data_IF_914078872229
#
_entry.id   IF_914078872229
#
_cell.length_a   1.000
_cell.length_b   1.000
_cell.length_c   1.000
_cell.angle_alpha   90.00
_cell.angle_beta   90.00
_cell.angle_gamma   90.00
#
_symmetry.space_group_name_H-M   'P 1'
#
loop_
_entity.id
_entity.type
_entity.pdbx_description
1 polymer ?
#
# COMPACT_ATOMS: atom_id res chain seq x y z
N UNK A 1 14.15 -17.10 11.75
CA UNK A 1 14.94 -17.44 13.21
C UNK A 1 14.68 -16.66 14.37
N UNK A 2 13.19 -16.03 14.70
CA UNK A 2 12.40 -16.20 15.94
C UNK A 2 11.69 -17.71 16.09
N UNK A 3 11.91 -18.54 14.97
CA UNK A 3 11.15 -20.15 14.96
C UNK A 3 12.19 -20.92 15.37
N UNK A 4 13.37 -20.52 15.36
CA UNK A 4 14.49 -21.47 16.50
C UNK A 4 15.06 -21.13 17.32
N UNK A 5 14.90 -19.94 17.86
CA UNK A 5 15.73 -19.15 19.21
C UNK A 5 14.09 -18.22 19.50
N UNK A 6 13.14 -18.57 20.11
CA UNK A 6 11.89 -17.23 20.33
C UNK A 6 12.72 -16.31 21.45
N UNK A 7 13.29 -17.09 22.49
CA UNK A 7 14.05 -15.78 23.43
C UNK A 7 14.65 -15.10 23.31
N UNK A 8 15.72 -15.51 22.54
CA UNK A 8 16.99 -14.48 21.97
C UNK A 8 16.41 -13.06 21.97
N UNK A 9 15.36 -12.41 21.07
CA UNK A 9 14.66 -11.48 20.39
C UNK A 9 13.82 -10.52 21.81
N UNK A 10 13.81 -11.69 22.77
CA UNK A 10 13.12 -10.77 23.84
C UNK A 10 13.92 -9.81 24.45
N UNK A 11 15.16 -10.03 24.79
CA UNK A 11 16.14 -9.66 24.72
C UNK A 11 16.70 -8.35 24.28
N UNK A 12 16.03 -8.06 23.36
CA UNK A 12 16.80 -6.52 22.32
C UNK A 12 15.10 -6.19 22.23
N UNK A 13 15.79 -4.54 22.72
CA UNK A 13 14.69 -3.28 22.66
C UNK A 13 14.93 -2.60 21.52
N UNK A 14 13.94 -1.92 20.86
CA UNK A 14 14.57 -0.98 19.97
C UNK A 14 14.08 0.66 20.31
N UNK A 15 15.35 1.51 20.46
CA UNK A 15 15.13 2.78 21.01
C UNK A 15 15.32 3.53 19.03
N UNK A 16 14.04 4.03 18.77
CA UNK A 16 14.00 4.87 18.00
C UNK A 16 15.41 4.60 16.65
N UNK A 17 15.99 5.80 16.86
CA UNK A 17 16.80 5.76 15.47
C UNK A 17 18.31 5.12 16.00
N UNK A 18 18.25 5.32 17.53
CA UNK A 18 19.51 4.80 17.87
C UNK A 18 19.67 3.75 17.72
N UNK A 19 18.64 2.51 17.68
CA UNK A 19 18.91 1.22 17.11
C UNK A 19 18.49 -0.28 18.04
N UNK A 20 19.21 -0.81 18.27
CA UNK A 20 18.59 -2.74 19.07
C UNK A 20 19.72 -2.53 19.95
N UNK A 21 18.88 -2.67 21.51
CA UNK A 21 19.87 -2.61 22.65
C UNK A 21 19.70 -4.09 23.38
N UNK A 22 20.70 -4.33 23.87
CA UNK A 22 20.65 -5.44 24.57
C UNK A 22 19.91 -5.08 25.73
N UNK A 23 18.98 -5.76 26.22
CA UNK A 23 18.23 -4.87 27.55
C UNK A 23 19.07 -4.86 28.59
N UNK A 24 19.39 -6.06 29.24
CA UNK A 24 20.84 -6.54 30.26
C UNK A 24 21.72 -5.74 30.25
N UNK A 25 22.49 -5.03 28.58
CA UNK A 25 23.45 -4.15 28.62
C UNK A 25 23.16 -3.11 28.61
N UNK A 26 22.29 -2.25 28.69
CA UNK A 26 21.79 -1.32 28.05
C UNK A 26 22.23 -0.38 28.85
N UNK A 27 22.87 -0.32 30.34
CA UNK A 27 24.08 0.52 30.94
C UNK A 27 25.13 0.63 30.38
N UNK A 28 25.59 -0.10 29.64
CA UNK A 28 27.07 0.46 28.90
C UNK A 28 26.46 0.95 27.46
N UNK A 29 25.16 1.47 27.19
CA UNK A 29 24.88 2.18 26.25
C UNK A 29 24.85 3.93 26.69
N UNK A 30 24.70 4.37 27.94
CA UNK A 30 24.77 5.27 28.87
C UNK A 30 25.58 6.17 28.60
N UNK A 31 26.90 5.92 28.09
CA UNK A 31 28.22 6.69 27.89
C UNK A 31 28.10 7.42 26.37
N UNK A 32 27.20 6.34 25.55
CA UNK A 32 27.56 6.33 24.19
C UNK A 32 26.34 7.28 23.37
N UNK A 33 25.50 8.39 23.81
CA UNK A 33 24.74 9.02 23.20
C UNK A 33 24.43 10.19 24.27
N UNK A 34 24.34 11.54 23.73
CA UNK A 34 24.03 12.60 23.87
C UNK A 34 22.59 12.95 24.28
N UNK A 35 21.79 12.42 23.80
CA UNK A 35 20.83 12.54 23.49
C UNK A 35 19.81 12.11 24.21
N UNK A 36 18.78 13.47 25.12
CA UNK A 36 18.15 12.94 26.65
C UNK A 36 17.04 12.31 26.47
N UNK A 37 16.06 12.11 25.39
CA UNK A 37 15.16 11.00 25.11
C UNK A 37 15.74 9.77 25.07
N UNK A 38 16.79 9.24 24.57
CA UNK A 38 17.84 8.09 24.16
C UNK A 38 18.41 7.95 25.77
N UNK A 39 18.95 8.13 26.61
CA UNK A 39 19.08 8.41 27.66
C UNK A 39 18.43 8.15 28.86
N UNK A 40 17.00 8.64 28.54
CA UNK A 40 15.91 8.23 29.63
C UNK A 40 15.79 6.93 29.11
N UNK A 41 15.34 7.06 28.07
CA UNK A 41 14.81 4.91 28.03
C UNK A 41 15.75 4.57 27.90
N UNK A 42 17.47 4.47 27.74
CA UNK A 42 18.36 3.47 28.71
C UNK A 42 17.81 3.83 29.76
N UNK A 43 17.93 4.18 30.83
CA UNK A 43 18.46 4.47 32.11
C UNK A 43 17.53 3.54 32.47
N UNK A 44 15.64 4.03 31.83
CA UNK A 44 14.78 3.15 32.35
C UNK A 44 14.80 1.74 31.82
N UNK A 45 15.55 1.12 30.94
CA UNK A 45 15.68 -0.19 30.82
C UNK A 45 16.79 -0.58 31.42
N UNK A 46 17.53 -0.07 31.85
CA UNK A 46 18.63 -0.29 32.83
C UNK A 46 18.45 -0.73 34.23
N UNK A 47 17.80 -0.07 34.65
CA UNK A 47 16.61 0.05 36.34
C UNK A 47 15.95 -1.15 35.93
N UNK A 48 15.07 -0.97 35.40
CA UNK A 48 14.34 -2.06 34.88
C UNK A 48 14.48 -3.17 33.71
N UNK A 49 15.35 -4.14 33.57
CA UNK A 49 15.06 -4.60 32.00
C UNK A 49 14.15 -5.71 31.82
N UNK A 50 13.16 -5.74 32.96
CA UNK A 50 12.52 -6.78 32.98
C UNK A 50 10.81 -6.34 32.83
N UNK A 51 10.73 -5.24 32.80
CA UNK A 51 9.49 -4.06 32.60
C UNK A 51 9.66 -4.06 30.76
N UNK A 52 10.76 -4.26 30.43
CA UNK A 52 10.84 -3.79 29.34
C UNK A 52 10.92 -5.17 28.48
N UNK A 53 9.72 -5.63 28.43
CA UNK A 53 9.22 -6.50 27.57
C UNK A 53 8.90 -6.04 26.02
N UNK A 54 9.35 -6.23 24.35
CA UNK A 54 9.09 -6.09 23.40
C UNK A 54 7.51 -6.58 23.72
N UNK A 55 6.34 -5.40 23.93
CA UNK A 55 4.76 -5.96 23.75
C UNK A 55 4.86 -6.02 22.26
N UNK A 56 5.11 -6.74 21.34
CA UNK A 56 4.33 -6.54 20.49
C UNK A 56 3.44 -7.04 20.33
N UNK A 57 2.08 -6.22 19.98
CA UNK A 57 1.00 -6.47 20.61
C UNK A 57 0.20 -8.22 21.61
N UNK A 58 -0.48 -7.78 22.63
CA UNK A 58 -0.56 -8.88 22.95
C UNK A 58 -0.94 -10.62 22.19
N UNK A 59 -1.21 -10.62 20.98
CA UNK A 59 -1.02 -11.77 20.41
C UNK A 59 -0.21 -11.41 19.05
N UNK A 60 1.14 -12.27 19.29
CA UNK A 60 1.75 -12.01 17.56
C UNK A 60 0.83 -13.20 16.98
N UNK A 61 0.03 -12.39 16.05
CA UNK A 61 -0.55 -13.43 15.28
C UNK A 61 0.95 -13.90 13.69
N UNK A 62 1.48 -15.01 14.16
CA UNK A 62 2.34 -15.32 12.95
C UNK A 62 0.99 -15.69 11.88
N UNK A 63 1.21 -15.25 10.72
CA UNK A 63 0.37 -14.95 9.52
C UNK A 63 0.42 -16.56 9.06
N UNK A 64 -0.75 -17.07 8.59
CA UNK A 64 -0.95 -18.02 7.86
C UNK A 64 -0.70 -18.38 6.84
N UNK A 65 0.42 -17.62 6.16
CA UNK A 65 0.98 -17.46 4.44
C UNK A 65 2.23 -17.65 5.15
N UNK A 66 2.79 -16.79 5.76
CA UNK A 66 4.32 -17.13 5.95
C UNK A 66 4.62 -18.79 6.72
N UNK A 67 3.30 -19.26 7.75
CA UNK A 67 3.52 -20.89 7.50
C UNK A 67 3.51 -21.60 6.66
N UNK A 68 2.53 -21.08 5.70
CA UNK A 68 2.35 -21.93 4.38
C UNK A 68 4.05 -22.23 4.21
N UNK A 69 4.64 -20.66 3.21
CA UNK A 69 5.66 -20.54 3.00
C UNK A 69 6.80 -21.41 3.26
N UNK A 70 6.63 -21.38 5.15
CA UNK A 70 7.83 -22.29 5.66
C UNK A 70 7.78 -23.38 5.10
N UNK A 71 6.41 -23.78 5.83
CA UNK A 71 6.64 -25.34 5.86
C UNK A 71 5.83 -26.78 5.17
N UNK A 72 5.33 -25.78 4.02
CA UNK A 72 4.07 -26.49 3.09
C UNK A 72 5.02 -26.10 1.41
N UNK A 73 5.53 -25.46 1.63
CA UNK A 73 6.64 -24.87 -0.12
C UNK A 73 6.73 -26.05 -0.77
N UNK A 74 6.44 -26.17 -1.84
CA UNK A 74 6.27 -27.29 -3.16
C UNK A 74 5.40 -28.28 -2.43
N UNK A 75 4.44 -28.14 -1.76
CA UNK A 75 3.34 -28.96 -1.72
C UNK A 75 2.24 -28.76 -1.94
N UNK A 76 2.26 -27.38 -2.73
CA UNK A 76 1.49 -26.61 -2.99
C UNK A 76 1.31 -26.71 -4.63
N UNK A 77 0.43 -27.72 -5.46
CA UNK A 77 0.69 -27.34 -7.20
C UNK A 77 -0.39 -25.89 -7.69
N UNK A 78 -1.08 -25.66 -7.03
CA UNK A 78 -1.42 -24.51 -7.76
C UNK A 78 -2.60 -23.55 -6.70
N UNK A 79 -2.05 -22.55 -6.81
CA UNK A 79 -2.92 -21.42 -5.86
C UNK A 79 -3.41 -20.61 -7.00
N UNK A 80 -5.34 -20.38 -7.16
CA UNK A 80 -6.06 -19.62 -7.53
C UNK A 80 -6.14 -18.38 -6.85
N UNK A 81 -5.84 -16.73 -7.16
CA UNK A 81 -6.30 -15.84 -6.89
C UNK A 81 -7.29 -15.02 -7.47
N UNK A 82 -8.52 -14.79 -7.03
CA UNK A 82 -9.58 -14.05 -7.13
C UNK A 82 -9.35 -12.54 -6.64
N UNK A 83 -9.98 -12.11 -7.19
CA UNK A 83 -10.18 -10.44 -7.09
C UNK A 83 -8.44 -10.29 -7.56
N UNK A 84 -7.51 -10.39 -7.90
CA UNK A 84 -5.81 -10.59 -7.86
C UNK A 84 -5.99 -8.67 -7.57
N UNK A 85 -6.96 -8.10 -8.45
CA UNK A 85 -6.58 -6.35 -8.24
C UNK A 85 -6.45 -5.98 -6.11
N UNK A 86 -6.84 -6.38 -5.59
CA UNK A 86 -7.27 -6.35 -4.36
C UNK A 86 -5.56 -6.14 -3.16
N UNK A 87 -5.13 -6.91 -4.10
CA UNK A 87 -3.50 -7.03 -3.30
C UNK A 87 -2.81 -6.06 -4.11
N UNK A 88 -2.78 -5.18 -5.04
CA UNK A 88 -2.30 -4.18 -5.63
C UNK A 88 -1.34 -2.99 -4.33
N UNK A 89 -1.80 -3.03 -3.07
CA UNK A 89 -1.03 -1.87 -2.32
C UNK A 89 -0.28 -2.81 -1.62
N UNK A 90 0.84 -1.55 -0.95
CA UNK A 90 1.70 -2.27 -0.19
C UNK A 90 0.95 -2.60 1.40
N UNK A 91 0.92 -3.76 1.25
CA UNK A 91 -0.22 -4.10 2.51
C UNK A 91 0.34 -5.20 3.13
N UNK A 92 -0.03 -5.79 4.36
CA UNK A 92 0.28 -7.22 4.77
C UNK A 92 -0.36 -8.11 4.02
N UNK A 93 -1.77 -8.35 3.70
CA UNK A 93 -2.57 -8.82 2.40
C UNK A 93 -1.88 -9.37 1.13
N UNK A 94 -1.23 -8.08 0.51
CA UNK A 94 -0.73 -8.41 -0.70
C UNK A 94 0.76 -9.40 -0.06
N UNK A 95 1.66 -8.65 0.64
CA UNK A 95 2.61 -9.69 1.46
C UNK A 95 2.39 -11.04 1.57
N UNK A 96 0.96 -11.28 1.95
CA UNK A 96 0.27 -12.91 1.98
C UNK A 96 0.13 -13.77 0.87
N UNK A 97 -0.36 -12.67 -0.12
CA UNK A 97 -0.37 -13.29 -1.60
C UNK A 97 0.91 -13.70 -1.94
N UNK A 98 1.84 -12.55 -1.96
CA UNK A 98 3.33 -12.96 -2.10
C UNK A 98 3.82 -14.32 -2.02
N UNK A 99 3.70 -14.54 -0.49
CA UNK A 99 4.34 -15.56 0.02
C UNK A 99 3.40 -16.95 -0.33
N UNK A 100 1.96 -16.84 0.03
CA UNK A 100 1.45 -18.15 -0.81
C UNK A 100 1.98 -18.72 -2.57
N UNK A 101 2.10 -17.17 -3.42
CA UNK A 101 2.42 -17.27 -4.65
C UNK A 101 4.02 -18.19 -4.71
N UNK A 102 5.03 -17.46 -3.84
CA UNK A 102 6.15 -18.13 -3.87
C UNK A 102 6.25 -19.51 -3.46
N UNK A 103 5.26 -20.09 -2.58
CA UNK A 103 5.00 -21.43 -1.90
C UNK A 103 4.59 -22.27 -3.12
N UNK A 104 3.63 -21.68 -3.99
CA UNK A 104 2.85 -22.60 -4.96
C UNK A 104 3.97 -22.73 -6.49
N UNK A 105 3.68 -24.30 -6.81
CA UNK A 105 4.29 -24.03 -8.14
C UNK A 105 3.66 -23.47 -9.54
N UNK A 106 2.62 -23.65 -9.57
CA UNK A 106 1.68 -22.64 -10.63
C UNK A 106 0.30 -21.43 -9.82
N UNK A 107 0.95 -20.51 -10.54
CA UNK A 107 -0.04 -18.93 -10.40
C UNK A 107 -1.26 -19.10 -10.97
N UNK A 108 -2.32 -18.58 -10.63
CA UNK A 108 -3.06 -18.26 -11.20
C UNK A 108 -3.71 -17.10 -10.99
N UNK A 109 -4.06 -15.48 -11.22
CA UNK A 109 -4.62 -14.49 -10.84
C UNK A 109 -5.90 -13.75 -11.45
N UNK A 110 -7.18 -14.02 -11.02
CA UNK A 110 -8.15 -13.24 -11.85
C UNK A 110 -8.25 -12.26 -11.33
N UNK A 111 -8.98 -11.22 -12.33
CA UNK A 111 -9.44 -10.38 -11.89
C UNK A 111 -10.40 -9.54 -13.14
N UNK A 112 -11.49 -8.79 -12.98
CA UNK A 112 -12.21 -7.76 -13.86
C UNK A 112 -11.23 -6.68 -14.03
N UNK A 113 -10.71 -5.80 -13.05
CA UNK A 113 -9.91 -4.92 -13.04
C UNK A 113 -8.75 -4.58 -12.21
N UNK A 114 -7.31 -5.01 -13.66
CA UNK A 114 -5.96 -4.95 -12.91
C UNK A 114 -5.96 -3.90 -12.67
N UNK A 115 -5.90 -2.88 -12.99
CA UNK A 115 -5.49 -1.43 -12.85
C UNK A 115 -6.62 -0.49 -12.16
N UNK A 116 -6.20 -0.15 -11.22
CA UNK A 116 -7.60 0.85 -10.51
C UNK A 116 -7.25 1.96 -10.57
N UNK A 117 -6.69 2.76 -12.26
CA UNK A 117 -6.38 4.13 -12.74
C UNK A 117 -5.08 4.48 -12.56
N UNK A 118 -4.16 3.66 -11.14
CA UNK A 118 -3.11 4.25 -10.84
C UNK A 118 -1.72 3.54 -11.06
N UNK A 119 -0.38 4.16 -11.79
CA UNK A 119 0.72 3.19 -11.66
C UNK A 119 1.14 2.54 -10.01
N UNK A 120 0.77 3.37 -9.38
CA UNK A 120 1.23 3.40 -7.76
C UNK A 120 0.31 2.07 -7.30
N UNK A 121 -0.56 1.50 -7.85
CA UNK A 121 -1.15 -0.01 -7.60
C UNK A 121 -0.56 -0.69 -8.41
N UNK A 122 -0.42 -1.08 -8.96
CA UNK A 122 0.08 -2.09 -10.35
C UNK A 122 1.24 -2.27 -9.82
N UNK A 123 2.51 -1.40 -9.12
CA UNK A 123 3.69 -1.29 -8.77
C UNK A 123 4.25 -2.41 -8.11
N UNK A 124 3.06 -2.82 -7.28
CA UNK A 124 3.61 -3.88 -5.92
C UNK A 124 2.75 -5.35 -6.44
N UNK A 125 2.06 -5.30 -7.48
CA UNK A 125 1.20 -6.29 -8.03
C UNK A 125 2.86 -6.83 -8.75
N UNK A 126 3.27 -6.17 -9.58
CA UNK A 126 4.23 -6.53 -10.55
C UNK A 126 5.40 -7.27 -10.03
N UNK A 127 5.89 -6.27 -8.92
CA UNK A 127 6.81 -7.00 -7.81
C UNK A 127 6.63 -8.23 -7.15
N UNK A 128 5.64 -8.17 -6.89
CA UNK A 128 4.66 -9.49 -6.07
C UNK A 128 5.19 -11.18 -7.31
N UNK A 129 4.60 -10.66 -8.40
CA UNK A 129 4.53 -11.66 -9.52
C UNK A 129 5.35 -11.70 -11.16
N UNK A 130 6.20 -10.45 -10.98
CA UNK A 130 7.21 -10.50 -12.02
C UNK A 130 8.36 -9.83 -11.95
N UNK A 131 9.11 -10.30 -10.31
CA UNK A 131 9.80 -9.13 -10.22
C UNK A 131 11.44 -9.57 -10.73
N UNK A 132 11.55 -10.57 -11.74
CA UNK A 132 12.61 -10.54 -12.53
C UNK A 132 12.36 -9.64 -13.85
N UNK A 133 11.54 -8.79 -13.70
CA UNK A 133 11.25 -8.48 -15.31
C UNK A 133 11.07 -7.04 -14.55
N UNK A 134 10.78 -6.91 -13.53
CA UNK A 134 11.07 -5.39 -12.61
C UNK A 134 12.38 -5.02 -12.89
N UNK A 135 13.45 -6.11 -12.23
CA UNK A 135 14.55 -5.54 -11.90
C UNK A 135 15.44 -5.58 -13.11
N UNK A 136 14.79 -6.01 -14.71
CA UNK A 136 15.35 -5.85 -15.98
C UNK A 136 15.02 -4.54 -16.10
N UNK A 137 13.81 -3.73 -16.18
CA UNK A 137 13.56 -2.85 -16.77
C UNK A 137 14.27 -1.81 -15.45
N UNK A 138 15.22 -2.00 -14.73
CA UNK A 138 15.21 -0.93 -14.12
C UNK A 138 15.05 -0.47 -12.49
N UNK A 139 13.55 -1.22 -12.23
CA UNK A 139 12.64 -0.42 -11.08
C UNK A 139 13.39 -1.33 -9.91
N UNK A 140 13.39 -0.50 -8.63
CA UNK A 140 13.75 -1.07 -7.27
C UNK A 140 12.47 -0.95 -6.93
N UNK A 141 12.06 -2.00 -6.02
CA UNK A 141 11.09 -1.74 -4.84
C UNK A 141 10.73 -0.98 -4.23
N UNK A 142 12.10 -0.33 -3.56
CA UNK A 142 12.06 0.82 -2.11
C UNK A 142 11.51 2.19 -3.51
N UNK A 143 11.95 2.15 -4.59
CA UNK A 143 11.52 3.54 -5.42
C UNK A 143 10.71 3.20 -6.25
N UNK A 144 9.34 3.81 -6.08
CA UNK A 144 8.33 2.70 -6.52
C UNK A 144 7.85 4.51 -7.26
N UNK A 145 8.48 5.63 -6.66
CA UNK A 145 8.36 6.77 -7.66
C UNK A 145 8.96 6.80 -8.98
N UNK A 146 10.29 5.99 -9.40
CA UNK A 146 10.73 5.92 -10.35
C UNK A 146 9.90 5.08 -11.45
N UNK A 147 8.95 4.25 -11.13
CA UNK A 147 8.04 3.81 -11.65
C UNK A 147 6.92 4.69 -12.03
N UNK A 148 6.49 4.97 -11.34
CA UNK A 148 5.58 6.32 -11.28
C UNK A 148 6.09 7.19 -12.09
N UNK A 149 7.01 8.13 -12.39
CA UNK A 149 7.43 9.17 -13.60
C UNK A 149 7.62 8.40 -14.46
N UNK A 150 7.56 6.87 -14.94
CA UNK A 150 8.10 6.80 -16.28
C UNK A 150 6.28 6.51 -16.68
N UNK A 151 5.79 5.31 -16.11
CA UNK A 151 4.42 4.74 -16.53
C UNK A 151 3.29 5.36 -15.58
N UNK A 152 3.55 6.37 -15.07
CA UNK A 152 1.92 7.03 -14.32
C UNK A 152 2.14 8.49 -15.13
N UNK A 153 1.05 9.04 -14.01
CA UNK A 153 1.11 10.44 -14.76
C UNK A 153 1.41 11.55 -13.14
N UNK A 154 2.10 12.18 -13.46
CA UNK A 154 2.65 12.66 -12.03
C UNK A 154 2.54 14.34 -12.12
N UNK A 155 2.06 15.27 -11.83
CA UNK A 155 1.86 16.35 -11.63
C UNK A 155 2.73 17.21 -10.62
N UNK A 156 3.80 17.92 -10.91
CA UNK A 156 5.21 18.57 -9.89
C UNK A 156 4.78 19.74 -9.93
N UNK A 157 4.38 20.54 -8.54
CA UNK A 157 4.36 22.04 -8.74
C UNK A 157 5.76 22.57 -8.58
N UNK A 158 6.06 23.62 -9.03
CA UNK A 158 7.12 24.11 -8.53
C UNK A 158 7.01 25.77 -8.13
N UNK A 159 8.07 25.44 -6.69
CA UNK A 159 7.65 27.15 -6.20
C UNK A 159 9.11 27.98 -7.12
N UNK A 160 8.78 29.30 -7.73
CA UNK A 160 9.26 29.91 -8.49
C UNK A 160 9.77 31.20 -7.23
N UNK A 161 11.19 30.83 -6.70
CA UNK A 161 11.49 31.77 -5.76
C UNK A 161 12.07 33.22 -6.97
N UNK A 162 11.39 33.86 -6.91
CA UNK A 162 11.82 35.42 -7.59
C UNK A 162 12.77 36.09 -6.46
N UNK A 163 13.83 35.94 -7.56
CA UNK A 163 15.59 36.52 -7.21
C UNK A 163 15.08 38.11 -7.27
N UNK A 164 14.82 38.50 -5.88
CA UNK A 164 14.69 39.85 -5.04
C UNK A 164 16.34 40.59 -6.16
N UNK A 165 16.29 40.91 -6.83
CA UNK A 165 17.38 42.14 -7.29
C UNK A 165 18.86 41.84 -6.93
N UNK A 166 20.02 40.76 -7.35
CA UNK A 166 21.39 40.78 -6.96
C UNK A 166 20.89 40.02 -8.43
N UNK A 167 21.79 40.11 -9.04
CA UNK A 167 22.35 40.19 -10.57
C UNK A 167 23.04 38.50 -10.99
N UNK A 168 23.89 38.14 -9.93
CA UNK A 168 24.53 36.91 -9.81
C UNK A 168 23.93 35.50 -9.32
N UNK A 169 22.37 35.39 -9.03
CA UNK A 169 21.55 34.26 -8.67
C UNK A 169 20.52 33.81 -9.68
N UNK A 170 20.96 32.60 -9.90
CA UNK A 170 19.90 31.69 -10.92
C UNK A 170 19.46 31.47 -10.25
N UNK A 171 18.10 31.62 -10.22
CA UNK A 171 16.52 31.47 -10.20
C UNK A 171 16.58 29.75 -10.16
N UNK A 172 16.52 29.37 -9.19
CA UNK A 172 16.53 27.69 -8.48
C UNK A 172 14.83 27.78 -8.16
N UNK A 173 14.43 26.86 -9.06
CA UNK A 173 13.18 26.23 -8.97
C UNK A 173 13.36 24.88 -8.16
N UNK A 174 12.70 24.83 -7.06
CA UNK A 174 12.13 23.48 -6.14
C UNK A 174 10.96 23.46 -6.22
N UNK A 175 11.14 21.75 -6.24
CA UNK A 175 9.52 21.40 -6.67
C UNK A 175 9.10 21.22 -5.56
N UNK A 176 8.43 21.24 -4.92
CA UNK A 176 7.62 21.92 -3.47
C UNK A 176 6.85 20.39 -3.24
N UNK A 177 5.63 19.73 -4.39
CA UNK A 177 4.97 19.06 -4.17
C UNK A 177 4.89 18.14 -5.80
N UNK A 178 4.72 16.81 -5.19
CA UNK A 178 4.43 16.22 -6.43
C UNK A 178 3.00 15.30 -6.20
N UNK A 179 1.95 15.01 -6.78
CA UNK A 179 0.85 14.75 -6.86
C UNK A 179 0.91 13.63 -8.48
N UNK A 180 0.27 12.16 -7.99
CA UNK A 180 0.32 11.64 -8.96
C UNK A 180 -0.98 11.75 -9.56
N UNK A 181 -1.72 11.53 -10.56
CA UNK A 181 -2.78 11.48 -11.15
C UNK A 181 -3.46 10.56 -11.72
N UNK A 182 -4.43 9.75 -11.79
CA UNK A 182 -4.91 8.69 -12.61
C UNK A 182 -4.32 8.54 -14.42
N UNK A 183 -4.03 7.81 -14.39
CA UNK A 183 -3.33 7.02 -15.37
C UNK A 183 -2.32 6.28 -15.63
N UNK A 184 -2.33 5.06 -16.66
CA UNK A 184 -1.04 4.29 -16.73
C UNK A 184 -0.90 4.38 -17.83
N UNK A 185 0.48 3.99 -18.14
CA UNK A 185 1.24 4.16 -19.40
C UNK A 185 0.89 2.68 -20.38
N UNK A 186 -0.03 2.28 -21.56
CA UNK A 186 -0.05 1.23 -22.46
C UNK A 186 0.87 -0.02 -22.53
N UNK A 187 2.37 0.85 -21.81
CA UNK A 187 3.54 0.21 -22.08
C UNK A 187 3.52 -1.46 -21.05
N UNK A 188 3.31 -0.42 -19.98
CA UNK A 188 2.96 -1.86 -18.77
C UNK A 188 3.01 -2.51 -18.91
N UNK A 189 1.83 -2.48 -19.99
CA UNK A 189 1.01 -3.65 -20.30
C UNK A 189 1.90 -4.79 -21.35
N UNK A 190 2.16 -3.94 -22.16
CA UNK A 190 3.47 -4.79 -23.23
C UNK A 190 4.52 -5.14 -22.88
N UNK A 191 5.30 -4.53 -21.54
CA UNK A 191 6.60 -5.07 -20.62
C UNK A 191 6.44 -6.10 -19.64
N UNK A 192 5.33 -5.94 -19.01
CA UNK A 192 5.07 -6.63 -17.88
C UNK A 192 4.29 -7.61 -17.90
N UNK A 193 3.55 -7.56 -19.23
CA UNK A 193 1.74 -8.20 -18.57
C UNK A 193 1.73 -9.19 -19.77
N UNK A 194 1.99 -8.73 -20.97
CA UNK A 194 1.72 -9.20 -22.61
C UNK A 194 1.99 -10.91 -22.45
N UNK A 195 2.88 -11.20 -21.72
CA UNK A 195 3.61 -12.81 -22.25
C UNK A 195 3.00 -13.85 -21.05
N UNK A 196 2.06 -13.12 -20.07
CA UNK A 196 1.47 -13.71 -18.51
C UNK A 196 0.06 -13.36 -18.86
N UNK A 197 -0.91 -12.65 -19.28
CA UNK A 197 -2.45 -12.36 -19.45
C UNK A 197 -2.87 -12.70 -20.72
N UNK A 198 -3.86 -13.00 -20.03
CA UNK A 198 -4.91 -13.65 -21.01
C UNK A 198 -5.99 -12.92 -20.96
N UNK A 199 -6.81 -12.64 -21.72
CA UNK A 199 -7.61 -11.50 -21.89
C UNK A 199 -9.40 -12.96 -21.81
N UNK A 200 -10.98 -12.97 -21.22
CA UNK A 200 -11.68 -13.52 -21.96
C UNK A 200 -12.98 -12.30 -21.31
N UNK A 201 -13.13 -12.48 -22.35
CA UNK A 201 -14.84 -11.41 -22.44
C UNK A 201 -15.67 -12.11 -22.79
N UNK A 202 -16.71 -11.67 -21.89
CA UNK A 202 -18.35 -12.79 -21.86
C UNK A 202 -18.39 -13.16 -23.33
N UNK A 203 -18.22 -12.44 -24.55
CA UNK A 203 -18.59 -12.76 -26.15
C UNK A 203 -17.48 -13.59 -26.27
N UNK A 204 -16.42 -13.81 -25.75
CA UNK A 204 -15.69 -15.52 -26.06
C UNK A 204 -16.21 -16.43 -25.43
N UNK A 205 -17.24 -16.50 -24.45
CA UNK A 205 -18.33 -17.43 -23.87
C UNK A 205 -18.83 -18.06 -24.65
N UNK A 206 -19.75 -17.65 -25.68
CA UNK A 206 -20.31 -17.75 -26.51
C UNK A 206 -21.80 -17.42 -26.23
N UNK A 207 -22.25 -18.35 -26.66
CA UNK A 207 -23.95 -18.62 -26.54
C UNK A 207 -24.40 -19.66 -25.45
N UNK A 208 -23.21 -19.79 -24.59
CA UNK A 208 -24.11 -20.34 -23.54
C UNK A 208 -23.86 -19.48 -22.22
N UNK A 209 -24.36 -18.31 -22.34
CA UNK A 209 -24.62 -17.66 -21.65
C UNK A 209 -26.28 -16.97 -21.46
N UNK A 210 -26.61 -17.06 -20.36
CA UNK A 210 -28.54 -16.87 -20.71
C UNK A 210 -28.86 -15.58 -20.80
N UNK A 211 -29.53 -14.87 -21.99
CA UNK A 211 -30.33 -13.97 -22.25
C UNK A 211 -30.33 -12.49 -20.78
N UNK A 212 -29.66 -11.62 -21.11
CA UNK A 212 -29.25 -10.72 -19.98
C UNK A 212 -30.33 -9.71 -20.41
N UNK A 213 -31.47 -9.38 -19.71
CA UNK A 213 -32.07 -8.09 -20.14
C UNK A 213 -32.25 -7.29 -18.43
N UNK A 214 -31.76 -6.04 -18.68
CA UNK A 214 -31.72 -5.04 -17.52
C UNK A 214 -32.80 -4.43 -17.36
N UNK A 215 -33.93 -4.43 -16.48
CA UNK A 215 -34.98 -3.70 -16.80
C UNK A 215 -34.82 -2.74 -15.25
N UNK A 216 -34.74 -1.81 -15.43
CA UNK A 216 -34.86 -0.42 -14.12
C UNK A 216 -36.46 -0.50 -13.67
N UNK A 217 -36.70 -0.62 -12.32
CA UNK A 217 -37.20 -0.50 -11.43
C UNK A 217 -37.63 1.02 -10.98
N UNK A 218 -38.10 2.02 -11.45
CA UNK A 218 -38.24 3.07 -10.54
C UNK A 218 -39.13 3.18 -9.48
N UNK A 219 -38.33 3.28 -8.29
CA UNK A 219 -38.55 3.49 -7.11
C UNK A 219 -38.81 4.83 -6.41
N UNK A 220 -40.21 5.01 -6.06
CA UNK A 220 -40.40 6.10 -5.14
C UNK A 220 -40.02 6.21 -3.94
N UNK A 221 -39.51 7.50 -3.41
CA UNK A 221 -38.87 7.65 -1.95
C UNK A 221 -39.77 8.32 -1.50
N UNK A 222 -40.03 7.10 -0.21
CA UNK A 222 -40.77 7.65 0.40
C UNK A 222 -40.50 9.40 1.24
N UNK A 223 -41.60 9.85 1.72
CA UNK A 223 -41.18 11.68 2.12
C UNK A 223 -40.28 11.92 3.24
N UNK A 224 -40.09 10.93 3.72
CA UNK A 224 -39.12 10.96 5.27
C UNK A 224 -37.40 10.81 4.60
N UNK A 225 -37.44 9.98 3.65
CA UNK A 225 -35.99 9.53 3.18
C UNK A 225 -35.93 10.52 2.25
N UNK A 226 -36.98 10.95 1.56
CA UNK A 226 -36.38 12.22 0.42
C UNK A 226 -36.26 13.33 0.88
N UNK A 227 -36.97 13.93 2.10
CA UNK A 227 -36.20 15.16 2.89
C UNK A 227 -35.08 15.14 3.80
N UNK A 228 -34.89 14.24 4.40
CA UNK A 228 -33.58 13.92 4.86
C UNK A 228 -32.22 13.82 3.70
N UNK A 229 -32.74 12.94 2.56
CA UNK A 229 -32.07 13.02 1.31
C UNK A 229 -31.75 14.44 1.03
N UNK A 230 -32.92 15.42 0.50
CA UNK A 230 -32.15 16.95 -0.02
C UNK A 230 -31.90 17.90 1.28
N UNK A 231 -32.11 17.62 2.66
CA UNK A 231 -31.28 18.42 3.67
C UNK A 231 -29.81 17.76 3.92
N UNK A 232 -29.43 16.55 3.42
CA UNK A 232 -27.79 16.35 3.24
C UNK A 232 -27.52 16.67 1.88
N UNK A 233 -28.03 16.54 0.42
CA UNK A 233 -27.82 17.14 -0.18
C UNK A 233 -27.50 18.60 -0.52
N UNK A 234 -27.95 19.65 0.59
CA UNK A 234 -28.01 21.24 0.69
C UNK A 234 -27.05 21.49 1.39
N UNK A 235 -26.85 20.32 2.58
CA UNK A 235 -25.24 20.62 3.28
C UNK A 235 -24.50 20.72 2.75
N UNK A 236 -23.95 19.31 1.76
CA UNK A 236 -22.93 19.01 1.04
C UNK A 236 -22.92 20.03 0.19
N UNK A 237 -23.58 20.54 -0.65
CA UNK A 237 -23.34 21.23 -1.27
C UNK A 237 -23.20 22.45 -0.77
N UNK A 238 -23.16 23.05 0.20
CA UNK A 238 -23.06 24.46 0.98
C UNK A 238 -21.44 24.20 1.55
N UNK A 239 -21.01 22.93 2.20
CA UNK A 239 -19.62 22.47 2.31
C UNK A 239 -18.66 22.65 0.88
N UNK A 240 -19.30 22.16 -0.20
CA UNK A 240 -18.23 22.18 -1.70
C UNK A 240 -18.29 23.39 -2.08
N UNK A 241 -18.92 24.49 -1.58
CA UNK A 241 -18.30 26.00 -1.99
C UNK A 241 -17.40 26.45 -0.83
N UNK A 242 -17.37 26.07 0.54
CA UNK A 242 -16.61 26.65 1.37
C UNK A 242 -15.11 25.76 2.10
N UNK A 243 -15.37 24.05 1.42
CA UNK A 243 -14.26 23.91 1.87
C UNK A 243 -14.67 22.36 0.54
N UNK A 244 -13.47 22.42 -0.24
CA UNK A 244 -13.66 21.55 -1.66
C UNK A 244 -12.89 20.20 -0.80
N UNK A 245 -11.88 19.91 0.33
CA UNK A 245 -11.47 18.78 1.11
C UNK A 245 -12.44 18.24 1.86
N UNK A 246 -13.46 18.79 2.89
CA UNK A 246 -13.80 18.51 3.81
C UNK A 246 -15.29 17.77 2.96
N UNK A 247 -16.10 18.53 1.90
CA UNK A 247 -16.75 17.70 0.91
C UNK A 247 -16.41 16.46 0.30
N UNK A 248 -15.09 16.05 -0.14
CA UNK A 248 -14.36 15.01 -0.90
C UNK A 248 -14.91 13.75 0.15
N UNK A 249 -14.30 14.16 1.29
CA UNK A 249 -14.69 13.09 2.64
C UNK A 249 -15.84 12.68 3.16
N UNK A 250 -17.03 14.00 2.59
CA UNK A 250 -18.14 13.85 3.63
C UNK A 250 -18.71 12.71 1.92
N UNK A 251 -18.16 13.13 0.62
CA UNK A 251 -19.00 12.27 -0.30
C UNK A 251 -18.52 10.68 -0.47
N UNK A 252 -16.99 10.46 0.18
CA UNK A 252 -16.46 9.22 -0.18
C UNK A 252 -17.19 8.23 0.95
N UNK A 253 -17.71 8.82 2.32
CA UNK A 253 -18.37 8.65 3.18
C UNK A 253 -20.25 8.07 2.91
N UNK A 254 -20.60 9.22 2.32
CA UNK A 254 -22.14 8.41 1.55
C UNK A 254 -21.75 7.84 0.33
N UNK A 255 -21.35 7.67 -0.39
CA UNK A 255 -21.08 6.93 -1.47
C UNK A 255 -20.63 4.88 -1.02
N UNK A 256 -19.90 5.00 0.08
CA UNK A 256 -19.79 3.66 0.66
C UNK A 256 -20.40 3.24 2.00
N UNK A 257 -22.11 3.90 2.08
CA UNK A 257 -23.43 3.26 2.83
C UNK A 257 -24.22 3.08 1.31
#
# INVERSE_FOLDING_TARGET
WSAVNPDKRIDWVKIGEYGWVYRYGAQAHLHRTKNERVLDQLTEIAQNPDAFYPIRGAHQRFPLSTYIKKKLRGRIDGFLCDELHEYNNNSGQGDAMAELYGASRCFVGMTATLINGYSSGIFHLLYRIVPGLMLKDGKRYKSPGDFDAEYGVVENTYEIQDAEYNSNRRTSKRRTKSKQLPGVSPLVFSRFLLEYTAFLSLSDMGKDLPDYEEIPVPLEMPEDVRTAYKEAEHKLQKVLRTDRKAAQKILSTYLNL
#
